data_IF_211762583976
#
_entry.id   IF_211762583976
#
_cell.length_a   1.000
_cell.length_b   1.000
_cell.length_c   1.000
_cell.angle_alpha   90.00
_cell.angle_beta   90.00
_cell.angle_gamma   90.00
#
_symmetry.space_group_name_H-M   'P 1'
#
loop_
_entity.id
_entity.type
_entity.pdbx_description
1 polymer ?
#
# COMPACT_ATOMS: atom_id res chain seq x y z
N UNK A 1 -6.30 -4.85 15.61
CA UNK A 1 -4.94 -5.43 14.53
C UNK A 1 -5.54 -4.90 12.96
N UNK A 2 -4.66 -3.80 12.95
CA UNK A 2 -5.13 -3.04 11.79
C UNK A 2 -3.67 -4.12 10.49
N UNK A 3 -4.86 -4.24 9.84
CA UNK A 3 -4.34 -4.62 9.09
C UNK A 3 -3.80 -4.14 7.77
N UNK A 4 -2.51 -3.71 7.33
CA UNK A 4 -1.99 -2.96 5.94
C UNK A 4 -1.63 -3.62 4.74
N UNK A 5 -2.11 -3.48 3.95
CA UNK A 5 -2.21 -4.06 2.61
C UNK A 5 -1.54 -3.35 1.71
N UNK A 6 0.24 -3.59 0.84
CA UNK A 6 0.47 -2.84 0.47
C UNK A 6 0.51 -3.45 -0.88
N UNK A 7 0.15 -2.71 -2.03
CA UNK A 7 -0.22 -2.69 -3.50
C UNK A 7 0.97 -2.26 -4.01
N UNK A 8 1.95 -3.58 -4.73
CA UNK A 8 3.27 -3.16 -5.13
C UNK A 8 3.36 -3.99 -6.98
N UNK A 9 4.03 -2.97 -7.31
CA UNK A 9 4.28 -3.50 -8.86
C UNK A 9 6.36 -3.69 -9.07
N UNK A 10 6.58 -4.14 -9.86
CA UNK A 10 7.85 -4.05 -10.22
C UNK A 10 8.23 -2.65 -10.83
N UNK A 11 9.73 -2.81 -10.27
CA UNK A 11 10.41 -1.05 -10.71
C UNK A 11 9.61 -0.16 -10.28
N UNK A 12 8.84 -0.15 -9.17
CA UNK A 12 8.36 0.72 -8.38
C UNK A 12 9.20 1.54 -7.29
N UNK A 13 9.91 2.40 -7.59
CA UNK A 13 10.53 3.68 -6.63
C UNK A 13 9.79 3.76 -5.47
N UNK A 14 8.68 4.10 -5.46
CA UNK A 14 7.29 4.79 -4.55
C UNK A 14 7.24 3.84 -3.43
N UNK A 15 6.95 2.29 -3.93
CA UNK A 15 6.82 1.09 -3.58
C UNK A 15 7.86 0.63 -2.56
N UNK A 16 8.77 0.47 -2.71
CA UNK A 16 10.25 0.64 -1.50
C UNK A 16 10.21 1.38 -0.87
N UNK A 17 10.42 2.74 -1.23
CA UNK A 17 9.87 3.76 0.01
C UNK A 17 8.94 3.73 1.24
N UNK A 18 7.87 3.43 0.39
CA UNK A 18 6.53 2.98 1.19
C UNK A 18 6.95 1.66 2.27
N UNK A 19 7.23 0.67 1.71
CA UNK A 19 7.86 -0.64 2.07
C UNK A 19 8.83 0.04 3.80
N UNK A 20 9.53 0.71 3.14
CA UNK A 20 10.73 0.90 4.16
C UNK A 20 10.35 1.83 5.57
N UNK A 21 9.15 2.47 4.92
CA UNK A 21 8.74 3.32 6.12
C UNK A 21 7.69 2.94 7.11
N UNK A 22 7.22 1.41 6.89
CA UNK A 22 6.49 1.10 7.83
C UNK A 22 7.05 -0.35 8.56
N UNK A 23 8.33 -0.47 7.61
CA UNK A 23 9.27 -1.46 8.49
C UNK A 23 9.95 -0.56 9.43
N UNK A 24 10.47 0.50 9.35
CA UNK A 24 11.08 1.56 10.12
C UNK A 24 10.11 1.99 11.02
N UNK A 25 8.53 2.00 10.86
CA UNK A 25 7.98 2.17 12.27
C UNK A 25 7.46 0.96 13.29
N UNK A 26 7.86 0.04 11.97
CA UNK A 26 7.60 -1.39 13.11
C UNK A 26 6.08 -1.96 12.63
N UNK A 27 4.77 -1.42 11.45
CA UNK A 27 4.14 -1.56 11.29
C UNK A 27 3.95 -3.29 10.67
N UNK A 28 3.54 -4.01 11.36
CA UNK A 28 3.06 -5.17 9.94
C UNK A 28 2.41 -4.86 9.16
N UNK A 29 2.68 -5.16 7.67
CA UNK A 29 1.81 -5.01 6.70
C UNK A 29 2.25 -6.16 5.68
N UNK A 30 1.14 -6.53 4.84
CA UNK A 30 1.12 -7.44 3.93
C UNK A 30 1.55 -6.37 2.38
N UNK A 31 2.64 -7.57 1.77
CA UNK A 31 2.76 -7.17 0.45
C UNK A 31 2.36 -8.04 -0.75
N UNK A 32 1.70 -7.18 -1.64
CA UNK A 32 0.76 -7.92 -3.19
C UNK A 32 1.72 -7.29 -3.87
N UNK A 33 2.08 -7.95 -4.92
CA UNK A 33 2.18 -7.52 -6.29
C UNK A 33 1.30 -7.68 -6.99
N UNK A 34 0.89 -6.54 -7.72
CA UNK A 34 -0.39 -6.79 -8.43
C UNK A 34 -0.09 -7.45 -9.59
N UNK A 35 1.35 -7.15 -10.33
CA UNK A 35 1.46 -7.59 -11.72
C UNK A 35 1.46 -9.46 -11.06
N UNK A 36 1.76 -9.89 -10.10
CA UNK A 36 1.30 -11.63 -9.60
C UNK A 36 -0.09 -11.74 -9.83
N UNK A 37 -0.37 -10.86 -8.76
CA UNK A 37 -1.52 -11.19 -8.64
C UNK A 37 -2.57 -9.91 -9.39
N UNK A 38 -3.31 -10.06 -10.99
CA UNK A 38 -3.72 -9.23 -11.68
C UNK A 38 -5.54 -9.23 -10.82
N UNK A 39 -5.94 -10.06 -10.05
CA UNK A 39 -7.57 -10.09 -9.83
C UNK A 39 -7.41 -8.71 -8.92
N UNK A 40 -6.33 -8.32 -8.43
CA UNK A 40 -6.04 -6.87 -7.30
C UNK A 40 -5.90 -5.80 -8.31
N UNK A 41 -5.34 -6.26 -9.61
CA UNK A 41 -5.64 -5.09 -10.85
C UNK A 41 -7.19 -4.44 -10.93
N UNK A 42 -7.52 -5.33 -11.24
CA UNK A 42 -8.89 -4.92 -11.85
C UNK A 42 -10.02 -4.23 -10.75
N UNK A 43 -9.69 -4.64 -9.59
CA UNK A 43 -10.28 -4.00 -8.09
C UNK A 43 -9.96 -2.45 -7.84
N UNK A 44 -8.44 -2.27 -8.08
CA UNK A 44 -8.12 -1.38 -7.84
C UNK A 44 -8.04 -0.20 -9.37
N UNK A 45 -7.92 -0.60 -10.29
CA UNK A 45 -8.25 0.27 -11.52
C UNK A 45 -10.16 0.46 -11.19
N UNK A 46 -10.96 -0.50 -10.86
CA UNK A 46 -12.46 -0.10 -10.81
C UNK A 46 -12.26 1.09 -9.39
N UNK A 47 -11.57 0.99 -8.41
CA UNK A 47 -11.58 2.00 -7.34
C UNK A 47 -11.11 3.44 -7.54
N UNK A 48 -10.26 3.82 -9.09
CA UNK A 48 -9.75 4.87 -9.36
C UNK A 48 -8.49 5.09 -9.18
N UNK A 49 -7.81 4.06 -8.56
CA UNK A 49 -6.47 3.93 -8.34
C UNK A 49 -5.43 3.69 -9.52
N UNK A 50 -4.56 4.40 -10.16
CA UNK A 50 -4.22 5.00 -11.27
C UNK A 50 -2.45 4.34 -11.04
N UNK A 51 -2.23 4.46 -9.67
CA UNK A 51 -0.52 4.41 -9.65
C UNK A 51 -0.44 3.86 -8.31
N UNK A 52 0.67 3.04 -7.96
CA UNK A 52 1.13 2.67 -7.06
C UNK A 52 2.15 3.20 -6.64
N UNK A 53 2.46 3.05 -4.75
CA UNK A 53 1.97 1.97 -4.52
C UNK A 53 0.47 2.31 -4.00
N UNK A 54 -0.55 1.48 -3.70
CA UNK A 54 -1.64 1.49 -3.33
C UNK A 54 -1.69 0.84 -1.69
N UNK A 55 -2.07 1.38 -0.98
CA UNK A 55 -1.90 1.22 0.72
C UNK A 55 -3.23 1.37 0.92
N UNK A 56 -4.07 0.06 1.52
CA UNK A 56 -5.24 -0.64 1.90
C UNK A 56 -4.75 -0.57 3.74
N UNK A 57 -5.51 0.16 4.26
CA UNK A 57 -5.46 -0.31 5.80
C UNK A 57 -7.01 -0.17 6.32
N UNK A 58 -7.41 -1.37 7.26
CA UNK A 58 -8.59 -2.63 7.54
C UNK A 58 -9.35 -0.86 8.77
N UNK A 59 -9.93 -0.34 8.18
CA UNK A 59 -10.74 0.88 8.75
C UNK A 59 -10.94 1.86 8.08
N UNK A 60 -9.57 2.11 7.38
CA UNK A 60 -8.98 3.76 6.47
C UNK A 60 -9.51 3.13 5.16
N UNK A 61 -9.80 4.15 4.68
CA UNK A 61 -9.82 4.59 3.08
C UNK A 61 -8.37 4.16 2.40
N UNK A 62 -8.79 3.04 1.41
CA UNK A 62 -7.45 2.77 0.47
C UNK A 62 -6.50 3.83 -0.01
N UNK A 63 -5.43 4.14 0.17
CA UNK A 63 -4.68 5.23 -0.66
C UNK A 63 -3.87 5.27 -1.48
N UNK A 64 -3.58 5.84 -2.63
CA UNK A 64 -2.43 5.65 -3.87
C UNK A 64 -1.64 6.47 -3.64
N UNK A 65 0.16 6.35 -4.03
CA UNK A 65 1.10 7.04 -3.58
C UNK A 65 1.39 7.15 -2.03
N UNK A 66 2.98 7.62 -2.57
CA UNK A 66 3.70 7.56 -1.12
C UNK A 66 2.93 8.83 -0.13
N UNK A 67 2.26 8.44 0.98
CA UNK A 67 2.14 9.91 1.86
C UNK A 67 2.34 9.34 3.01
N UNK A 68 3.49 9.84 3.98
CA UNK A 68 3.86 9.86 5.13
C UNK A 68 3.46 10.11 5.71
N UNK A 69 2.27 11.19 5.48
CA UNK A 69 1.05 11.77 7.14
C UNK A 69 0.18 10.87 7.36
N UNK A 70 -0.05 10.01 6.22
CA UNK A 70 -0.68 8.72 6.40
C UNK A 70 -0.77 7.91 7.10
N UNK A 71 0.47 7.14 6.95
CA UNK A 71 1.09 5.94 7.39
C UNK A 71 1.61 6.20 8.86
N UNK A 72 2.17 7.39 9.10
CA UNK A 72 2.06 8.27 10.33
C UNK A 72 1.07 7.61 11.28
N UNK A 73 -0.04 8.14 10.46
CA UNK A 73 -1.40 7.63 11.69
C UNK A 73 -1.63 6.47 11.93
N UNK A 74 -1.12 5.06 11.40
CA UNK A 74 -1.07 4.08 11.64
C UNK A 74 -0.22 3.15 12.29
N UNK A 75 0.68 3.94 12.29
CA UNK A 75 1.66 3.80 13.98
C UNK A 75 0.70 4.29 15.18
N UNK A 76 0.11 5.17 15.15
CA UNK A 76 0.14 5.92 16.43
C UNK A 76 -1.12 5.53 17.33
#
# INVERSE_FOLDING_TARGET
MEKVTVYTKYNCVQCKMTKKFLEAQGIPFKEINIEEETQFVEELKASGHRQTPVVAVEGLPAFSGFRPDVLKKISA
#
